data_IF_632135370570
#
_entry.id   IF_632135370570
#
_cell.length_a   1.000
_cell.length_b   1.000
_cell.length_c   1.000
_cell.angle_alpha   90.00
_cell.angle_beta   90.00
_cell.angle_gamma   90.00
#
_symmetry.space_group_name_H-M   'P 1'
#
loop_
_entity.id
_entity.type
_entity.pdbx_description
1 polymer ?
#
# COMPACT_ATOMS: atom_id res chain seq x y z
N UNK A 1 -11.19 4.05 0.57
CA UNK A 1 -10.07 4.45 0.29
C UNK A 1 -8.84 3.15 1.29
N UNK A 2 -7.92 3.22 0.79
CA UNK A 2 -6.50 1.81 0.93
C UNK A 2 -5.98 2.23 2.34
N UNK A 3 -5.63 4.06 2.09
CA UNK A 3 -4.76 4.41 3.42
C UNK A 3 -5.47 5.08 4.17
N UNK A 4 -4.87 5.62 5.26
CA UNK A 4 -5.69 6.25 6.43
C UNK A 4 -4.89 7.77 6.28
N UNK A 5 -5.92 8.66 6.22
CA UNK A 5 -5.40 10.47 5.61
C UNK A 5 -5.81 10.71 7.25
N UNK A 6 -4.65 11.78 7.45
CA UNK A 6 -4.84 12.58 8.64
C UNK A 6 -4.54 13.98 8.16
N UNK A 7 -5.31 14.69 9.09
CA UNK A 7 -4.97 16.50 8.67
C UNK A 7 -3.55 16.99 9.65
N UNK A 8 -2.89 17.66 9.61
CA UNK A 8 -1.88 17.50 10.59
C UNK A 8 -1.54 19.07 10.50
N UNK A 9 -1.36 19.41 11.26
CA UNK A 9 -0.61 21.29 11.09
C UNK A 9 1.01 21.09 11.95
N UNK A 10 1.28 20.48 11.90
CA UNK A 10 3.27 20.26 12.03
C UNK A 10 4.15 20.13 11.14
N UNK A 11 5.43 19.66 11.16
CA UNK A 11 6.13 19.56 10.36
C UNK A 11 6.60 18.05 10.05
N UNK A 12 6.05 17.24 10.35
CA UNK A 12 6.08 15.53 10.61
C UNK A 12 4.36 15.29 11.78
N UNK A 13 3.88 13.89 11.55
CA UNK A 13 3.19 12.89 11.78
C UNK A 13 3.54 11.96 12.49
N UNK A 14 3.75 11.46 14.02
CA UNK A 14 4.36 10.81 15.02
C UNK A 14 3.40 9.74 15.08
N UNK A 15 3.16 8.36 14.77
CA UNK A 15 2.86 7.22 15.11
C UNK A 15 3.30 6.59 16.49
N UNK A 16 3.20 5.77 17.27
CA UNK A 16 3.50 5.25 18.42
C UNK A 16 3.23 3.54 17.55
N UNK A 17 3.88 2.76 17.60
CA UNK A 17 3.48 1.61 17.72
C UNK A 17 3.75 0.61 18.65
N UNK A 18 3.17 -0.32 19.19
CA UNK A 18 3.95 -1.53 19.86
C UNK A 18 4.61 -2.93 19.11
N UNK A 19 5.90 -2.93 19.55
CA UNK A 19 6.41 -4.23 18.48
C UNK A 19 6.61 -5.57 19.24
N UNK A 20 6.55 -5.44 20.43
CA UNK A 20 6.60 -6.52 21.31
C UNK A 20 5.08 -7.09 21.71
N UNK A 21 4.88 -8.79 21.83
CA UNK A 21 3.60 -9.16 22.17
C UNK A 21 4.68 -8.94 23.77
N UNK A 22 3.19 -8.69 24.97
CA UNK A 22 3.16 -9.20 26.03
C UNK A 22 3.82 -10.14 26.40
N UNK A 23 4.64 -10.76 27.26
CA UNK A 23 4.60 -12.31 27.89
C UNK A 23 3.70 -12.73 28.40
N UNK A 24 3.67 -14.07 28.23
CA UNK A 24 2.48 -14.45 29.53
C UNK A 24 3.29 -15.73 29.67
N UNK A 25 3.09 -16.55 30.72
CA UNK A 25 3.22 -17.48 31.43
C UNK A 25 2.38 -18.18 32.46
N UNK A 26 2.22 -19.66 32.22
CA UNK A 26 1.47 -20.07 33.26
C UNK A 26 2.45 -20.52 34.66
N UNK A 27 1.79 -19.80 35.90
CA UNK A 27 2.25 -20.54 37.11
C UNK A 27 1.42 -21.40 38.13
N UNK A 28 2.71 -22.38 38.52
CA UNK A 28 2.41 -23.43 39.53
C UNK A 28 2.33 -22.72 41.21
N UNK A 29 1.56 -22.92 41.60
CA UNK A 29 1.61 -22.51 43.40
C UNK A 29 2.81 -22.41 44.43
N UNK A 30 3.73 -23.12 43.89
CA UNK A 30 5.17 -23.23 44.83
C UNK A 30 6.12 -22.42 43.68
N UNK A 31 6.05 -22.32 42.64
CA UNK A 31 6.83 -21.95 41.27
C UNK A 31 7.25 -20.01 41.68
N UNK A 32 8.27 -19.52 41.39
CA UNK A 32 8.97 -18.26 41.68
C UNK A 32 8.41 -17.83 40.44
N UNK A 33 7.79 -16.77 40.45
CA UNK A 33 6.98 -15.92 39.37
C UNK A 33 8.44 -15.24 39.00
N UNK A 34 8.74 -15.55 37.23
CA UNK A 34 9.53 -14.70 36.70
C UNK A 34 8.91 -13.62 35.89
N UNK A 35 10.05 -11.94 35.93
CA UNK A 35 9.75 -10.99 35.12
C UNK A 35 9.18 -11.46 34.07
N UNK A 36 7.88 -11.27 33.23
CA UNK A 36 7.42 -11.33 32.24
C UNK A 36 7.82 -10.04 30.99
N UNK A 37 8.31 -10.51 30.07
CA UNK A 37 8.54 -9.44 28.53
C UNK A 37 7.40 -8.40 28.77
N UNK A 38 7.90 -7.00 28.80
CA UNK A 38 7.35 -5.77 28.37
C UNK A 38 6.96 -5.04 26.96
N UNK A 39 5.84 -4.94 26.61
CA UNK A 39 5.60 -3.95 25.34
C UNK A 39 6.56 -2.60 25.10
N UNK A 40 7.19 -3.08 23.75
CA UNK A 40 8.42 -2.12 23.29
C UNK A 40 7.56 -1.02 22.26
N UNK A 41 7.74 0.12 22.73
CA UNK A 41 7.04 0.92 21.91
C UNK A 41 7.96 1.63 21.36
N UNK A 42 7.60 1.92 19.67
CA UNK A 42 8.99 2.32 18.65
C UNK A 42 7.87 3.29 18.44
N UNK A 43 8.38 4.67 18.05
CA UNK A 43 8.24 5.69 16.94
C UNK A 43 8.50 5.87 15.58
N UNK A 44 7.15 5.58 14.87
CA UNK A 44 7.51 6.22 13.77
C UNK A 44 6.86 7.04 12.85
N UNK A 45 8.16 8.44 12.64
CA UNK A 45 8.07 9.93 12.07
C UNK A 45 7.49 9.91 11.05
N UNK A 46 6.69 10.49 10.36
CA UNK A 46 6.34 10.74 9.02
C UNK A 46 6.83 12.37 8.44
N UNK A 47 7.64 12.14 8.51
CA UNK A 47 8.04 13.86 7.67
C UNK A 47 7.12 14.62 6.79
N UNK A 48 6.95 15.40 6.76
CA UNK A 48 5.73 16.58 5.75
C UNK A 48 7.01 17.06 4.96
N UNK A 49 6.37 16.74 3.56
CA UNK A 49 7.11 17.95 2.27
C UNK A 49 6.21 18.18 1.58
N UNK A 50 6.79 19.31 0.97
CA UNK A 50 5.86 19.93 0.12
C UNK A 50 5.53 19.54 -0.80
N UNK A 51 4.30 19.89 -2.21
CA UNK A 51 4.68 19.14 -3.58
C UNK A 51 3.92 20.66 -4.09
N UNK A 52 4.82 21.33 -4.91
CA UNK A 52 4.47 22.38 -5.79
C UNK A 52 4.99 22.58 -7.50
N UNK A 53 4.18 22.95 -8.19
CA UNK A 53 4.62 23.41 -9.43
C UNK A 53 3.95 25.27 -9.63
N UNK A 54 5.19 25.70 -10.74
CA UNK A 54 5.23 26.75 -11.07
C UNK A 54 4.99 27.04 -12.69
N UNK A 55 3.54 26.65 -13.20
CA UNK A 55 3.95 26.70 -14.80
C UNK A 55 3.88 28.61 -14.52
N UNK A 56 4.66 29.03 -16.06
CA UNK A 56 4.41 30.08 -16.23
C UNK A 56 3.72 30.29 -17.98
N UNK A 57 3.01 31.16 -17.50
CA UNK A 57 1.82 31.75 -18.40
C UNK A 57 2.02 33.15 -19.27
N UNK A 58 1.88 33.40 -20.38
CA UNK A 58 2.11 34.90 -20.75
C UNK A 58 1.04 35.84 -20.22
N UNK A 59 1.14 36.97 -20.10
CA UNK A 59 0.10 38.25 -19.61
C UNK A 59 -0.84 38.04 -21.25
N UNK A 60 -0.23 38.50 -22.47
CA UNK A 60 -1.11 38.55 -23.40
C UNK A 60 -1.70 36.78 -23.58
N UNK A 61 -1.61 35.65 -23.38
CA UNK A 61 -1.88 34.68 -23.38
C UNK A 61 -3.53 34.64 -23.02
N UNK A 62 -2.90 34.98 -21.41
CA UNK A 62 -4.25 35.25 -20.53
C UNK A 62 -5.40 36.13 -21.19
N UNK A 63 -4.75 37.05 -21.48
CA UNK A 63 -6.03 38.77 -21.54
C UNK A 63 -6.68 38.09 -23.17
N UNK A 64 -6.00 37.72 -24.40
CA UNK A 64 -6.48 37.46 -25.46
C UNK A 64 -7.08 36.23 -25.61
N UNK A 65 -7.24 35.12 -24.73
CA UNK A 65 -7.70 33.62 -24.69
C UNK A 65 -9.26 33.77 -24.47
N UNK A 66 -9.83 33.26 -25.76
CA UNK A 66 -11.46 32.76 -25.25
C UNK A 66 -11.70 31.57 -24.33
N UNK A 67 -10.48 31.29 -24.03
CA UNK A 67 -10.93 29.51 -22.82
C UNK A 67 -10.17 30.32 -21.63
N UNK A 68 -11.01 29.60 -20.19
CA UNK A 68 -10.34 29.82 -18.94
C UNK A 68 -9.24 29.43 -19.02
N UNK A 69 -8.32 29.97 -18.92
CA UNK A 69 -6.27 29.50 -19.07
C UNK A 69 -6.06 29.09 -17.42
N UNK A 70 -7.00 30.03 -16.63
CA UNK A 70 -6.19 29.61 -15.24
C UNK A 70 -6.87 28.77 -14.55
N UNK A 71 -8.36 28.57 -14.51
CA UNK A 71 -8.97 27.38 -14.27
C UNK A 71 -8.53 25.84 -15.28
N UNK A 72 -7.90 26.14 -16.70
CA UNK A 72 -7.52 25.15 -16.69
C UNK A 72 -5.89 24.62 -16.31
N UNK A 73 -5.09 25.44 -15.84
CA UNK A 73 -3.84 25.30 -15.30
C UNK A 73 -4.49 24.81 -13.76
N UNK A 74 -5.23 25.31 -13.22
CA UNK A 74 -4.82 24.99 -11.64
C UNK A 74 -5.88 23.50 -11.73
N UNK A 75 -6.46 23.14 -12.53
CA UNK A 75 -7.26 21.82 -12.66
C UNK A 75 -5.90 20.77 -13.06
N UNK A 76 -5.20 21.05 -14.02
CA UNK A 76 -3.98 20.94 -15.09
C UNK A 76 -3.10 20.42 -13.46
N UNK A 77 -2.78 21.16 -12.54
CA UNK A 77 -1.88 21.32 -11.75
C UNK A 77 -2.39 20.29 -10.64
N UNK A 78 -3.88 20.28 -10.25
CA UNK A 78 -4.31 19.28 -9.53
C UNK A 78 -4.13 17.61 -9.76
N UNK A 79 -4.60 17.64 -10.94
CA UNK A 79 -4.40 16.14 -11.74
C UNK A 79 -3.12 15.86 -11.83
N UNK A 80 -1.95 16.66 -11.64
CA UNK A 80 -0.85 16.25 -11.79
C UNK A 80 0.06 15.60 -10.42
N UNK A 81 -0.55 17.08 -9.12
CA UNK A 81 -0.32 16.70 -7.93
C UNK A 81 -1.28 15.31 -7.53
N UNK A 82 -2.37 14.66 -7.73
CA UNK A 82 -3.07 13.78 -7.57
C UNK A 82 -2.10 12.51 -7.84
N UNK A 83 -1.29 12.59 -8.87
CA UNK A 83 -1.04 11.76 -9.75
C UNK A 83 0.88 11.63 -9.13
N UNK A 84 1.49 12.60 -8.98
CA UNK A 84 2.82 12.73 -7.99
C UNK A 84 2.81 11.97 -6.50
N UNK A 85 1.55 12.39 -6.32
CA UNK A 85 1.08 11.98 -4.58
C UNK A 85 1.44 10.07 -4.67
N UNK A 86 0.57 9.88 -5.76
CA UNK A 86 -0.30 8.78 -5.17
C UNK A 86 1.34 7.55 -6.42
N UNK A 87 1.89 8.17 -6.99
CA UNK A 87 3.52 7.65 -6.94
C UNK A 87 4.24 7.62 -6.03
N UNK A 88 4.00 8.63 -5.43
CA UNK A 88 5.20 8.74 -4.26
C UNK A 88 4.82 7.68 -2.96
N UNK A 89 3.16 7.50 -2.40
CA UNK A 89 3.26 6.73 -1.65
C UNK A 89 3.56 5.16 -1.97
N UNK A 90 3.86 4.78 -3.87
CA UNK A 90 4.26 3.64 -3.85
C UNK A 90 5.51 3.09 -4.21
N UNK A 91 5.99 4.20 -4.73
CA UNK A 91 7.67 3.86 -4.96
C UNK A 91 8.49 5.29 -5.00
N UNK A 92 8.11 6.08 -3.80
CA UNK A 92 9.03 7.29 -3.38
C UNK A 92 10.30 7.02 -2.45
N UNK A 93 10.97 7.36 -2.88
CA UNK A 93 12.93 7.12 -1.89
C UNK A 93 12.66 7.47 -0.95
N UNK A 94 11.49 8.44 -0.43
CA UNK A 94 12.16 9.30 1.24
C UNK A 94 13.37 10.79 0.81
N UNK A 95 13.13 11.15 -0.26
CA UNK A 95 14.62 12.12 -0.41
C UNK A 95 13.04 13.26 -0.94
N UNK A 96 13.11 14.39 -0.13
CA UNK A 96 12.44 15.69 -0.29
C UNK A 96 10.73 15.17 -0.77
N UNK A 97 10.36 14.02 -0.27
CA UNK A 97 9.29 13.35 -0.92
C UNK A 97 8.65 12.01 0.48
N UNK A 98 7.52 11.88 0.51
CA UNK A 98 7.20 10.63 0.85
C UNK A 98 7.99 9.61 0.16
N UNK A 99 7.68 8.19 1.74
CA UNK A 99 8.85 7.40 1.44
C UNK A 99 7.81 6.55 0.99
N UNK A 100 7.79 5.38 -0.36
CA UNK A 100 6.58 4.76 -0.90
C UNK A 100 6.87 3.41 0.25
N UNK A 101 5.88 2.59 0.16
CA UNK A 101 5.95 1.02 1.05
C UNK A 101 6.78 0.18 0.34
N UNK A 102 6.97 -0.06 -1.36
CA UNK A 102 7.80 -0.60 -1.52
C UNK A 102 9.81 -0.01 -1.59
N UNK A 103 9.83 0.52 -0.90
CA UNK A 103 10.82 0.80 -0.88
C UNK A 103 11.80 0.94 0.94
N UNK A 104 11.13 0.08 1.35
CA UNK A 104 11.22 -0.21 2.84
C UNK A 104 11.95 -1.77 2.31
N UNK A 105 12.89 -2.23 3.37
CA UNK A 105 13.45 -3.58 3.01
C UNK A 105 12.47 -4.75 3.18
N UNK A 106 12.80 -5.47 2.35
CA UNK A 106 12.28 -7.03 1.81
C UNK A 106 13.00 -7.76 2.31
N UNK A 107 12.02 -9.06 3.05
CA UNK A 107 12.58 -10.09 3.30
C UNK A 107 11.66 -11.19 3.05
N UNK A 108 11.86 -12.42 3.18
CA UNK A 108 10.95 -13.80 2.88
C UNK A 108 10.26 -13.90 4.03
N UNK A 109 8.55 -14.01 3.79
CA UNK A 109 8.29 -14.09 4.62
C UNK A 109 7.74 -14.86 6.10
N UNK A 110 8.72 -16.17 5.82
CA UNK A 110 9.30 -17.29 7.15
C UNK A 110 10.46 -16.02 7.60
N UNK A 111 10.95 -15.51 7.19
CA UNK A 111 12.03 -14.56 7.90
C UNK A 111 11.68 -13.46 8.62
N UNK A 112 10.18 -13.12 8.63
CA UNK A 112 9.99 -11.66 8.65
C UNK A 112 10.26 -10.78 9.65
N UNK A 113 10.84 -10.09 10.40
CA UNK A 113 11.26 -9.19 10.93
C UNK A 113 10.75 -7.72 11.24
N UNK A 114 10.51 -7.10 12.17
CA UNK A 114 9.61 -5.58 12.01
C UNK A 114 10.83 -4.87 11.65
N UNK A 115 9.95 -3.61 10.90
CA UNK A 115 11.00 -2.77 9.91
C UNK A 115 11.37 -3.34 8.29
N UNK A 116 11.07 -4.52 7.91
CA UNK A 116 10.74 -4.78 6.81
C UNK A 116 9.72 -5.66 6.39
N UNK A 117 9.25 -5.58 4.86
CA UNK A 117 8.17 -6.00 4.31
C UNK A 117 8.40 -7.99 4.02
N UNK A 118 7.42 -8.28 4.34
CA UNK A 118 7.21 -9.79 4.30
C UNK A 118 6.96 -9.97 2.63
N UNK A 119 7.79 -10.91 1.73
CA UNK A 119 7.56 -10.98 0.36
C UNK A 119 7.63 -12.58 0.01
N UNK A 120 6.08 -12.92 -0.84
CA UNK A 120 6.23 -14.60 -1.00
C UNK A 120 6.64 -14.57 -2.98
N UNK A 121 7.56 -15.38 -2.91
CA UNK A 121 8.13 -15.58 -4.22
C UNK A 121 7.05 -16.49 -5.00
N UNK A 122 7.22 -15.95 -6.95
CA UNK A 122 5.89 -16.59 -7.61
C UNK A 122 6.53 -17.81 -8.40
N UNK A 123 7.87 -18.15 -7.75
CA UNK A 123 8.46 -19.83 -8.06
C UNK A 123 8.60 -19.64 -9.76
N UNK A 124 8.63 -18.60 -10.48
CA UNK A 124 8.67 -18.36 -11.90
C UNK A 124 9.19 -16.97 -12.24
N UNK A 125 10.84 -16.60 -13.35
CA UNK A 125 11.39 -15.76 -13.24
C UNK A 125 10.50 -14.91 -14.27
N UNK A 126 9.94 -13.50 -13.68
CA UNK A 126 9.06 -12.54 -14.49
C UNK A 126 7.73 -12.76 -14.87
N UNK A 127 7.07 -14.00 -13.86
CA UNK A 127 5.73 -14.84 -14.40
C UNK A 127 5.14 -15.22 -13.06
N UNK A 128 4.13 -15.32 -13.30
CA UNK A 128 3.40 -16.51 -12.10
C UNK A 128 3.49 -17.70 -12.45
N UNK A 129 3.77 -18.44 -11.77
CA UNK A 129 3.97 -19.95 -12.30
C UNK A 129 2.90 -21.00 -12.06
N UNK A 130 1.86 -20.28 -11.26
CA UNK A 130 0.25 -20.66 -10.77
C UNK A 130 -0.52 -19.73 -9.94
N UNK A 131 -1.36 -20.35 -9.91
CA UNK A 131 -2.54 -19.72 -8.76
C UNK A 131 -1.76 -19.89 -7.28
N UNK A 132 -1.10 -20.54 -7.14
CA UNK A 132 -0.66 -21.13 -5.61
C UNK A 132 0.00 -20.15 -5.13
N UNK A 133 0.64 -18.87 -5.77
CA UNK A 133 1.53 -17.52 -4.52
C UNK A 133 0.31 -17.13 -4.59
N UNK A 134 -0.72 -16.79 -5.25
CA UNK A 134 -1.74 -15.45 -4.89
C UNK A 134 -2.50 -15.68 -3.77
N UNK A 135 -2.60 -17.11 -3.09
CA UNK A 135 -3.45 -17.90 -2.44
C UNK A 135 -1.97 -17.95 -1.35
N UNK A 136 -1.33 -18.39 -1.44
CA UNK A 136 -0.13 -18.16 -0.41
C UNK A 136 -0.05 -16.85 -0.01
N UNK A 137 0.22 -15.65 -0.98
CA UNK A 137 0.05 -14.73 -0.35
C UNK A 137 -1.05 -13.68 0.81
N UNK A 138 -2.46 -14.54 0.05
CA UNK A 138 -3.19 -13.93 0.99
C UNK A 138 -2.62 -14.72 2.53
N UNK A 139 -2.41 -15.59 2.46
CA UNK A 139 -2.80 -16.69 3.76
C UNK A 139 -1.43 -16.31 4.52
N UNK A 140 -0.31 -16.21 4.15
CA UNK A 140 0.62 -15.17 4.48
C UNK A 140 0.19 -13.62 5.26
N UNK A 141 -0.90 -13.05 4.75
CA UNK A 141 -1.17 -11.97 5.87
C UNK A 141 -2.07 -12.37 6.75
N UNK A 142 -1.72 -11.99 8.18
CA UNK A 142 -2.36 -12.12 9.64
C UNK A 142 -4.11 -12.01 9.19
N UNK A 143 -4.63 -13.15 10.23
CA UNK A 143 -5.98 -13.05 10.14
C UNK A 143 -6.54 -11.88 10.24
N UNK A 144 -6.11 -10.85 11.14
CA UNK A 144 -6.71 -9.70 11.67
C UNK A 144 -6.67 -8.34 10.27
N UNK A 145 -5.56 -8.45 9.55
CA UNK A 145 -5.53 -7.39 8.91
C UNK A 145 -6.19 -8.09 7.34
N UNK A 146 -6.52 -9.29 7.13
CA UNK A 146 -6.88 -9.85 6.25
C UNK A 146 -8.20 -9.58 5.68
N UNK A 147 -9.33 -9.17 6.83
CA UNK A 147 -10.58 -8.61 6.96
C UNK A 147 -10.94 -7.30 6.09
N UNK A 148 -9.70 -6.43 5.84
CA UNK A 148 -10.00 -5.67 4.94
C UNK A 148 -8.84 -4.75 3.90
N UNK A 149 -8.02 -5.69 3.90
CA UNK A 149 -6.83 -6.29 2.84
C UNK A 149 -7.63 -5.86 1.26
N UNK A 150 -7.13 -5.02 0.71
CA UNK A 150 -7.13 -5.44 -0.62
C UNK A 150 -5.93 -5.20 -2.12
N UNK A 151 -5.87 -5.60 -2.80
CA UNK A 151 -4.49 -5.94 -3.95
C UNK A 151 -4.33 -4.73 -4.41
N UNK A 152 -2.94 -4.55 -4.67
CA UNK A 152 -2.69 -3.49 -5.48
C UNK A 152 -1.55 -3.92 -6.43
N UNK A 153 -2.29 -3.66 -7.65
CA UNK A 153 -1.34 -3.68 -8.99
C UNK A 153 -1.41 -2.77 -9.94
N UNK A 154 -0.21 -2.55 -11.16
CA UNK A 154 -0.68 -1.66 -12.32
C UNK A 154 -1.81 -2.68 -13.29
N UNK A 155 -2.34 -2.00 -14.12
CA UNK A 155 -3.17 -2.42 -15.29
C UNK A 155 -2.35 -3.65 -15.65
N UNK A 156 -1.54 -3.85 -16.17
CA UNK A 156 -0.55 -4.55 -16.72
C UNK A 156 -0.40 -6.04 -16.24
N UNK A 157 0.01 -6.11 -14.97
CA UNK A 157 0.23 -6.55 -13.98
C UNK A 157 -1.58 -7.88 -13.66
N UNK A 158 -2.39 -6.56 -14.03
CA UNK A 158 -3.95 -7.16 -13.51
C UNK A 158 -4.18 -7.86 -15.06
N UNK A 159 -3.70 -7.82 -15.68
CA UNK A 159 -4.35 -8.62 -16.99
C UNK A 159 -3.27 -9.64 -17.37
N UNK A 160 -2.37 -9.70 -16.47
CA UNK A 160 -1.17 -10.96 -16.28
C UNK A 160 -2.49 -11.94 -15.54
N UNK A 161 -2.68 -11.28 -14.16
CA UNK A 161 -3.31 -12.37 -13.09
C UNK A 161 -5.06 -12.71 -13.92
N UNK A 162 -5.32 -11.93 -14.43
CA UNK A 162 -7.09 -12.28 -15.13
C UNK A 162 -6.75 -13.45 -15.78
N UNK A 163 -5.43 -13.39 -16.50
CA UNK A 163 -5.15 -15.09 -17.73
C UNK A 163 -5.12 -15.79 -16.61
N UNK A 164 -4.97 -15.81 -15.33
CA UNK A 164 -4.23 -17.13 -14.33
C UNK A 164 -5.66 -17.87 -14.01
N UNK A 165 -5.48 -19.19 -14.56
CA UNK A 165 -6.05 -20.27 -14.35
C UNK A 165 -6.12 -21.55 -13.58
N UNK A 166 -7.43 -22.00 -12.84
CA UNK A 166 -7.05 -23.07 -11.89
C UNK A 166 -6.82 -24.25 -12.95
N UNK A 167 -6.55 -25.34 -12.50
CA UNK A 167 -6.51 -26.88 -12.79
C UNK A 167 -8.10 -26.65 -13.30
N UNK A 168 -9.08 -26.78 -13.69
CA UNK A 168 -10.03 -27.14 -14.34
C UNK A 168 -10.32 -26.01 -15.27
N UNK A 169 -9.53 -25.02 -15.50
CA UNK A 169 -9.03 -23.85 -16.99
C UNK A 169 -10.56 -22.70 -16.56
N UNK A 170 -11.01 -23.02 -14.98
CA UNK A 170 -11.49 -21.75 -14.64
C UNK A 170 -10.73 -20.83 -14.77
N UNK A 171 -11.23 -19.49 -14.57
CA UNK A 171 -10.38 -17.62 -14.37
C UNK A 171 -10.48 -17.26 -12.95
N UNK A 172 -9.43 -17.27 -12.24
CA UNK A 172 -9.72 -16.93 -10.94
C UNK A 172 -10.19 -15.81 -10.73
N UNK A 173 -9.70 -14.65 -11.44
CA UNK A 173 -10.52 -13.23 -11.41
C UNK A 173 -11.88 -13.14 -12.24
N UNK A 174 -13.00 -13.14 -11.64
CA UNK A 174 -14.08 -13.04 -12.46
C UNK A 174 -14.32 -11.56 -11.98
N UNK A 175 -14.72 -11.21 -13.53
CA UNK A 175 -15.62 -9.51 -13.67
C UNK A 175 -17.21 -9.95 -12.11
N UNK A 176 -17.28 -8.84 -11.51
CA UNK A 176 -18.84 -8.99 -11.55
C UNK A 176 -19.52 -8.96 -12.05
N UNK A 177 -20.37 -10.26 -12.76
CA UNK A 177 -21.45 -9.80 -13.90
C UNK A 177 -22.41 -8.85 -13.25
N UNK A 178 -22.56 -8.57 -12.03
CA UNK A 178 -23.85 -7.64 -11.54
C UNK A 178 -23.36 -6.17 -11.73
N UNK A 179 -23.83 -5.13 -12.54
CA UNK A 179 -23.58 -3.74 -12.86
C UNK A 179 -23.34 -2.97 -11.51
N UNK A 180 -21.85 -2.77 -10.79
CA UNK A 180 -21.14 -1.81 -9.81
C UNK A 180 -20.62 -2.48 -8.88
N UNK A 181 -20.32 -4.03 -9.58
CA UNK A 181 -19.54 -5.17 -8.25
C UNK A 181 -18.50 -4.42 -8.83
N UNK A 182 -17.52 -4.40 -7.73
CA UNK A 182 -16.04 -4.34 -8.08
C UNK A 182 -15.28 -5.91 -8.26
N UNK A 183 -14.40 -5.90 -9.42
CA UNK A 183 -13.70 -6.76 -9.78
C UNK A 183 -12.83 -7.70 -8.29
N UNK A 184 -13.02 -8.67 -8.00
CA UNK A 184 -12.67 -9.54 -6.99
C UNK A 184 -11.57 -10.42 -7.52
N UNK A 185 -10.45 -10.11 -7.12
CA UNK A 185 -9.52 -11.01 -6.88
C UNK A 185 -9.48 -12.14 -5.51
N UNK A 186 -9.79 -13.09 -5.34
CA UNK A 186 -9.61 -14.24 -4.54
C UNK A 186 -10.74 -13.72 -3.25
N UNK A 187 -11.96 -12.97 -3.44
CA UNK A 187 -12.90 -12.35 -2.24
C UNK A 187 -11.85 -10.94 -2.39
N UNK A 188 -11.46 -10.34 -2.22
CA UNK A 188 -10.46 -9.10 -1.85
C UNK A 188 -10.57 -8.17 -3.04
N UNK A 189 -10.70 -6.90 -3.16
CA UNK A 189 -10.93 -5.95 -3.81
C UNK A 189 -9.47 -5.66 -4.87
N UNK A 190 -9.72 -5.30 -5.64
CA UNK A 190 -8.23 -4.88 -6.63
C UNK A 190 -8.25 -3.56 -6.79
N UNK A 191 -7.30 -2.50 -6.38
CA UNK A 191 -6.88 -1.14 -6.76
C UNK A 191 -5.62 -1.12 -8.05
N UNK A 192 -6.33 -0.91 -9.05
CA UNK A 192 -5.51 -0.08 -9.65
C UNK A 192 -4.80 0.97 -10.46
#
# INVERSE_FOLDING_TARGET
>A
AIANVVSVEATSYDVLIDRAEMGHGWANETDTMAETASPQIDRITIPLHELSALPKASQRLLDDSAFDIEGWLAGRIADKFARAEAAAFVTGDGVDKPKGFLTHSRVANEIWTWGNLGYVTTGADAAFSGAESLIDLVYALGAQYRARAQFVMNSKTAGQVRKLKDNDGRFLWTDGLAAGEPARLLGYPVLI
#
